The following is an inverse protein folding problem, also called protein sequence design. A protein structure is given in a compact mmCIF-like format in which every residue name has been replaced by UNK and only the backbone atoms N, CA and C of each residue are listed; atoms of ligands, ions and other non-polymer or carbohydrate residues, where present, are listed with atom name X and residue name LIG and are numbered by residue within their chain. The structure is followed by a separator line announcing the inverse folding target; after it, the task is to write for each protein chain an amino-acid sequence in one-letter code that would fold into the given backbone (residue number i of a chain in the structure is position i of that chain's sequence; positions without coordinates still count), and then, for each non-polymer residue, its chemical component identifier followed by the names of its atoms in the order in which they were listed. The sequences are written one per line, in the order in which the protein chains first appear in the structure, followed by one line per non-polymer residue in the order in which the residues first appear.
data_IF_602975986026
#
_entry.id   IF_602975986026
#
_cell.length_a   1.000
_cell.length_b   1.000
_cell.length_c   1.000
_cell.angle_alpha   90.00
_cell.angle_beta   90.00
_cell.angle_gamma   90.00
#
_symmetry.space_group_name_H-M   'P 1'
#
loop_
_entity.id
_entity.type
_entity.pdbx_description
1 polymer ?
#
# COMPACT_ATOMS: atom_id res chain seq x y z
N UNK A 1 -0.14 -15.12 -9.67
CA UNK A 1 -0.90 -13.98 -8.94
C UNK A 1 -1.91 -13.94 -9.58
N UNK A 2 -3.69 -13.70 -9.24
CA UNK A 2 -4.43 -12.95 -9.73
C UNK A 2 -4.65 -11.99 -10.07
N UNK A 3 -5.69 -11.29 -10.83
CA UNK A 3 -5.83 -10.08 -10.79
C UNK A 3 -6.56 -9.53 -9.60
N UNK A 4 -7.73 -9.89 -9.18
CA UNK A 4 -8.12 -9.43 -7.77
C UNK A 4 -7.32 -9.33 -7.03
N UNK A 5 -6.47 -9.98 -6.69
CA UNK A 5 -4.92 -10.20 -5.57
C UNK A 5 -4.25 -8.75 -6.02
N UNK A 6 -3.84 -8.56 -7.16
CA UNK A 6 -3.01 -7.52 -7.54
C UNK A 6 -3.89 -5.67 -7.53
N UNK A 7 -5.36 -5.87 -7.43
CA UNK A 7 -6.05 -4.87 -7.50
C UNK A 7 -6.35 -4.56 -5.98
N UNK A 8 -6.24 -5.70 -5.17
CA UNK A 8 -6.58 -5.43 -3.82
C UNK A 8 -5.62 -4.67 -2.90
N UNK A 9 -3.98 -5.75 -3.91
CA UNK A 9 -2.72 -5.03 -2.91
C UNK A 9 -2.36 -3.11 -3.45
N UNK A 10 -2.78 -3.12 -4.94
CA UNK A 10 -2.94 -1.51 -5.12
C UNK A 10 -3.42 -0.58 -3.67
N UNK A 11 -4.68 -1.26 -3.83
CA UNK A 11 -6.21 -0.44 -2.99
C UNK A 11 -5.65 -0.11 -1.75
N UNK A 12 -5.02 -1.65 -0.77
CA UNK A 12 -4.34 -1.42 0.97
C UNK A 12 -2.91 -1.08 0.82
N UNK A 13 -2.14 -0.33 -0.39
CA UNK A 13 -0.84 0.05 -0.40
C UNK A 13 -1.02 1.56 -0.72
N UNK A 14 -2.25 1.94 -1.48
CA UNK A 14 -1.95 3.23 -2.05
C UNK A 14 -3.16 3.88 -2.22
N UNK A 15 -4.34 3.05 -1.64
CA UNK A 15 -5.81 3.70 -2.21
C UNK A 15 -6.11 3.82 -2.93
N UNK A 16 -7.53 4.15 -3.14
CA UNK A 16 -8.76 3.97 -4.63
C UNK A 16 -8.20 4.60 -5.89
N UNK A 17 -6.85 5.27 -5.81
CA UNK A 17 -6.23 5.44 -7.15
C UNK A 17 -4.71 4.59 -7.20
N UNK A 18 -4.42 4.03 -6.80
CA UNK A 18 -3.37 3.39 -6.59
C UNK A 18 -2.49 2.85 -8.39
N UNK A 19 -3.39 3.03 -9.27
CA UNK A 19 -2.30 2.38 -10.25
C UNK A 19 -1.45 2.91 -10.87
N UNK A 20 -0.72 4.05 -10.55
CA UNK A 20 0.82 4.68 -10.65
C UNK A 20 1.43 4.30 -10.19
N UNK A 21 1.09 4.48 -8.22
CA UNK A 21 2.24 4.43 -7.28
C UNK A 21 2.49 2.75 -7.78
N UNK A 22 1.27 1.87 -7.78
CA UNK A 22 1.86 0.41 -8.11
C UNK A 22 2.66 0.29 -8.70
N UNK A 23 2.78 0.87 -10.02
CA UNK A 23 3.64 0.44 -11.42
C UNK A 23 4.52 0.92 -10.91
N UNK A 24 5.12 2.17 -10.79
CA UNK A 24 6.18 2.92 -9.99
C UNK A 24 6.80 1.74 -8.88
N UNK A 25 6.26 1.12 -7.83
CA UNK A 25 6.53 0.34 -7.34
C UNK A 25 7.61 -1.07 -7.74
N UNK A 26 6.17 -1.55 -8.72
CA UNK A 26 6.63 -2.53 -9.48
C UNK A 26 7.78 -2.70 -10.18
N UNK A 27 8.32 -1.67 -10.45
CA UNK A 27 9.20 -1.17 -11.37
C UNK A 27 10.94 -1.33 -11.18
N UNK A 28 10.76 -1.08 -9.88
CA UNK A 28 11.66 -0.81 -9.17
C UNK A 28 12.37 -2.99 -8.58
N UNK A 29 11.21 -3.63 -9.14
CA UNK A 29 11.44 -5.14 -8.77
C UNK A 29 11.42 -6.01 -10.11
N UNK A 30 11.60 -5.57 -10.90
CA UNK A 30 11.28 -5.53 -12.26
C UNK A 30 12.15 -5.68 -13.64
N UNK A 31 12.52 -6.59 -14.42
CA UNK A 31 13.67 -6.28 -15.33
C UNK A 31 13.44 -5.11 -16.55
N UNK A 32 11.54 -5.18 -16.77
CA UNK A 32 11.02 -3.98 -17.54
C UNK A 32 10.69 -2.91 -16.65
N UNK A 33 10.39 -1.87 -16.85
CA UNK A 33 9.46 -0.50 -16.37
C UNK A 33 7.99 -0.79 -16.38
N UNK A 34 7.14 -0.97 -15.48
CA UNK A 34 5.61 -1.44 -15.48
C UNK A 34 5.31 -0.03 -15.34
N UNK A 35 4.24 0.32 -16.49
CA UNK A 35 3.59 1.55 -17.00
C UNK A 35 1.79 1.47 -15.91
N UNK A 36 1.77 2.30 -15.72
CA UNK A 36 0.12 2.38 -15.41
C UNK A 36 -1.06 1.87 -16.20
N UNK A 37 -0.72 1.63 -17.35
CA UNK A 37 -1.82 1.31 -18.23
C UNK A 37 -1.85 -0.41 -18.01
N UNK A 38 -0.42 -0.57 -17.96
CA UNK A 38 -0.18 -2.17 -17.49
C UNK A 38 -0.71 -2.89 -16.24
N UNK A 39 -0.69 -2.21 -15.04
CA UNK A 39 -1.47 -2.30 -14.45
C UNK A 39 -3.05 -2.60 -13.67
N UNK A 40 -3.54 -1.36 -14.76
CA UNK A 40 -5.03 -0.92 -14.95
C UNK A 40 -5.48 -2.03 -15.76
N UNK A 41 -4.49 -2.70 -16.77
CA UNK A 41 -5.23 -3.97 -17.81
C UNK A 41 -4.88 -5.04 -17.22
N UNK A 42 -4.02 -5.80 -16.18
CA UNK A 42 -4.15 -6.19 -15.58
C UNK A 42 -4.53 -6.28 -14.01
N UNK A 43 -5.29 -5.63 -13.47
CA UNK A 43 -5.95 -5.40 -12.42
C UNK A 43 -7.98 -5.66 -12.77
N UNK A 44 -7.94 -5.08 -14.43
CA UNK A 44 -9.16 -5.33 -14.82
C UNK A 44 -9.26 -6.81 -15.59
N UNK A 45 -8.42 -7.49 -15.20
CA UNK A 45 -8.47 -8.80 -15.91
C UNK A 45 -8.32 -9.22 -17.29
N UNK A 46 -8.26 -7.52 -18.11
CA UNK A 46 -8.25 -7.36 -19.55
C UNK A 46 -7.36 -7.61 -20.37
N UNK A 47 -5.90 -7.88 -19.26
CA UNK A 47 -4.72 -8.57 -19.87
C UNK A 47 -3.49 -9.54 -18.66
N UNK A 48 -3.47 -10.84 -19.60
CA UNK A 48 -2.76 -11.62 -18.50
C UNK A 48 -1.99 -11.10 -17.66
N UNK A 49 -1.32 -11.22 -16.49
CA UNK A 49 -0.19 -10.57 -16.06
C UNK A 49 0.57 -11.94 -16.14
N UNK A 50 1.90 -11.05 -16.27
CA UNK A 50 3.15 -11.75 -16.89
C UNK A 50 3.85 -12.47 -15.64
N UNK A 51 4.38 -13.51 -15.44
CA UNK A 51 4.79 -14.59 -14.16
C UNK A 51 6.06 -14.11 -13.07
N UNK A 52 7.00 -12.66 -13.80
CA UNK A 52 7.46 -12.09 -13.00
C UNK A 52 6.88 -10.82 -12.19
N UNK A 53 5.37 -10.25 -12.80
CA UNK A 53 5.11 -9.52 -11.38
C UNK A 53 4.55 -10.27 -10.09
N UNK A 54 4.61 -11.31 -10.27
CA UNK A 54 4.07 -12.27 -8.75
C UNK A 54 5.45 -11.96 -7.69
N UNK A 55 6.38 -12.00 -7.93
CA UNK A 55 7.41 -12.05 -7.44
C UNK A 55 7.92 -10.30 -7.05
N UNK A 56 7.64 -9.67 -7.50
CA UNK A 56 7.88 -8.54 -7.54
C UNK A 56 6.45 -7.63 -6.58
N UNK A 57 5.18 -7.95 -7.14
CA UNK A 57 4.47 -7.62 -6.15
C UNK A 57 4.19 -7.96 -4.79
N UNK A 58 5.03 -9.72 -4.45
CA UNK A 58 5.60 -9.61 -3.01
C UNK A 58 6.65 -9.20 -2.94
N UNK A 59 7.41 -8.61 -3.19
CA UNK A 59 8.35 -7.70 -2.89
C UNK A 59 7.89 -6.43 -2.36
N UNK A 60 6.69 -5.50 -3.42
CA UNK A 60 5.78 -4.16 -2.84
C UNK A 60 5.09 -4.71 -1.82
N UNK A 61 4.69 -6.42 -1.38
CA UNK A 61 3.98 -6.06 -0.71
C UNK A 61 4.52 -6.23 1.03
N UNK A 62 5.63 -7.01 1.24
CA UNK A 62 6.71 -6.70 2.27
C UNK A 62 6.89 -5.52 2.41
N UNK A 63 7.93 -4.43 1.54
CA UNK A 63 8.30 -3.30 1.96
C UNK A 63 6.78 -2.28 2.41
N UNK A 64 5.33 -2.68 1.04
CA UNK A 64 4.76 -1.41 2.15
C UNK A 64 3.99 -2.04 3.37
N UNK A 65 3.86 -2.86 3.56
CA UNK A 65 3.66 -3.61 4.77
C UNK A 65 4.49 -2.80 6.12
N UNK A 66 5.70 -2.48 6.10
CA UNK A 66 6.98 -2.46 6.96
C UNK A 66 6.11 -0.86 7.01
N UNK A 67 6.48 -0.18 5.39
CA UNK A 67 6.22 1.48 5.47
C UNK A 67 4.99 1.81 6.49
N UNK A 68 3.70 0.91 5.98
CA UNK A 68 2.90 1.07 6.37
C UNK A 68 2.95 1.01 8.05
N UNK A 69 2.85 0.49 9.03
CA UNK A 69 3.24 -0.12 10.17
C UNK A 69 4.05 1.10 10.80
N UNK A 70 5.42 1.51 10.39
CA UNK A 70 6.37 2.95 10.38
C UNK A 70 5.16 3.70 10.73
N UNK A 71 4.86 4.01 9.98
CA UNK A 71 3.54 5.75 9.64
C UNK A 71 2.61 5.50 10.69
N UNK A 72 1.77 4.61 10.91
CA UNK A 72 0.38 3.48 11.88
C UNK A 72 1.50 4.03 13.28
N UNK A 73 2.95 3.80 13.72
CA UNK A 73 3.36 3.72 14.83
C UNK A 73 3.92 5.44 14.79
N UNK A 74 4.21 5.97 14.28
CA UNK A 74 3.78 7.27 14.23
C UNK A 74 3.13 8.17 14.41
N UNK A 75 1.72 7.69 13.47
CA UNK A 75 0.94 8.62 13.65
C UNK A 75 0.32 8.03 15.58
N UNK A 76 0.29 7.09 15.78
CA UNK A 76 0.36 6.89 17.27
C UNK A 76 1.31 7.17 18.21
N UNK A 77 2.27 7.61 17.64
CA UNK A 77 3.15 8.69 18.92
C UNK A 77 2.44 10.00 18.72
N UNK A 78 2.11 10.48 17.41
CA UNK A 78 1.85 11.86 17.66
C UNK A 78 0.53 12.17 18.21
N UNK A 79 -0.58 10.85 18.04
CA UNK A 79 -1.59 10.70 19.00
C UNK A 79 -1.59 10.39 20.77
N UNK A 80 -0.64 10.10 21.36
CA UNK A 80 -0.29 9.68 22.74
C UNK A 80 0.68 10.42 23.04
N UNK A 81 1.60 11.26 22.72
CA UNK A 81 2.71 11.66 22.83
C UNK A 81 2.41 13.30 23.71
N UNK A 82 1.48 14.10 23.52
CA UNK A 82 0.96 14.66 24.13
C UNK A 82 0.66 14.61 25.55
N UNK A 83 -0.59 13.20 25.76
CA UNK A 83 -0.75 12.86 27.69
C UNK A 83 0.51 12.15 28.33
N UNK A 84 1.51 12.31 27.57
CA UNK A 84 2.70 11.74 28.65
C UNK A 84 3.06 13.25 29.25
N UNK A 85 2.66 14.48 28.66
CA UNK A 85 3.62 15.84 29.10
C UNK A 85 2.44 16.61 29.87
N UNK A 86 1.49 16.39 30.07
CA UNK A 86 0.21 16.89 31.63
C UNK A 86 -0.60 17.66 30.42
N UNK A 87 -1.06 17.52 29.40
CA UNK A 87 -2.09 18.07 29.16
C UNK A 87 -3.63 16.86 29.92
N UNK A 88 -4.69 17.63 30.02
CA UNK A 88 -5.88 16.84 30.26
C UNK A 88 -6.25 16.01 29.47
N UNK A 89 -6.87 14.76 30.12
CA UNK A 89 -7.23 13.98 29.09
C UNK A 89 -8.16 14.14 28.27
N UNK A 90 -8.77 13.60 26.94
CA UNK A 90 -10.21 13.65 26.07
C UNK A 90 -11.07 13.06 26.99
N UNK A 91 -11.89 13.79 27.12
CA UNK A 91 -13.49 13.41 28.08
C UNK A 91 -13.52 12.09 27.64
N UNK A 92 -14.02 10.81 27.90
CA UNK A 92 -14.85 10.48 27.65
C UNK A 92 -15.16 9.99 26.53
N UNK A 93 -15.50 8.99 25.61
CA UNK A 93 -16.90 9.99 24.58
C UNK A 93 -18.44 9.17 25.13
N UNK A 94 -18.87 10.08 25.15
CA UNK A 94 -20.40 10.28 25.41
C UNK A 94 -21.21 8.93 24.88
N UNK A 95 -21.88 7.60 25.65
CA UNK A 95 -22.73 6.47 24.40
C UNK A 95 -24.00 7.36 25.14
#
# INVERSE_FOLDING_TARGET
MHAESLDALGRHLYGPRYVTSLAEALSEYTPKPVQAPHVSMWAKGQRSIPDFVGPAAFRVAERGYRELMARAEAVNRMLYAPFEHGMPSLPPAED
#
